data_IF_817030394669
#
_entry.id   IF_817030394669
#
_cell.length_a   1.000
_cell.length_b   1.000
_cell.length_c   1.000
_cell.angle_alpha   90.00
_cell.angle_beta   90.00
_cell.angle_gamma   90.00
#
_symmetry.space_group_name_H-M   'P 1'
#
loop_
_entity.id
_entity.type
_entity.pdbx_description
1 polymer ?
#
# COMPACT_ATOMS: atom_id res chain seq x y z
N UNK A 1 25.42 8.55 2.22
CA UNK A 1 23.93 9.61 2.94
C UNK A 1 23.41 8.98 3.67
N UNK A 2 23.30 9.40 4.78
CA UNK A 2 22.52 8.85 5.86
C UNK A 2 21.24 9.09 6.33
N UNK A 3 20.17 8.58 5.87
CA UNK A 3 18.33 8.68 5.72
C UNK A 3 17.82 8.11 7.03
N UNK A 4 17.26 9.25 7.47
CA UNK A 4 16.10 8.91 8.69
C UNK A 4 15.01 8.42 8.27
N UNK A 5 14.79 6.93 8.67
CA UNK A 5 14.18 6.14 8.36
C UNK A 5 13.32 5.51 9.00
N UNK A 6 12.01 5.52 9.72
CA UNK A 6 11.23 4.13 10.47
C UNK A 6 10.79 3.17 9.75
N UNK A 7 11.39 1.76 9.62
CA UNK A 7 10.87 0.51 8.86
C UNK A 7 9.99 -0.18 10.29
N UNK A 8 8.53 -0.68 9.64
CA UNK A 8 7.43 -1.06 10.21
C UNK A 8 7.06 -2.32 9.66
N UNK A 9 6.45 -3.40 9.73
CA UNK A 9 5.99 -4.71 9.14
C UNK A 9 4.67 -4.22 9.02
N UNK A 10 4.09 -4.45 7.93
CA UNK A 10 2.56 -4.11 7.54
C UNK A 10 1.91 -5.46 7.57
N UNK A 11 1.00 -5.90 8.82
CA UNK A 11 0.51 -7.15 8.86
C UNK A 11 -0.87 -6.77 7.83
N UNK A 12 -0.89 -7.87 6.82
CA UNK A 12 -2.03 -7.25 6.16
C UNK A 12 -3.31 -8.24 6.96
N UNK A 13 -4.83 -7.57 7.11
CA UNK A 13 -5.84 -8.27 7.85
C UNK A 13 -6.46 -9.50 6.79
N UNK A 14 -6.51 -10.32 8.06
CA UNK A 14 -7.13 -11.43 7.27
C UNK A 14 -8.17 -11.56 6.33
N UNK A 15 -9.06 -10.87 6.89
CA UNK A 15 -10.46 -10.20 5.65
C UNK A 15 -9.87 -10.03 4.28
N UNK A 16 -8.92 -9.60 4.17
CA UNK A 16 -8.31 -8.73 2.96
C UNK A 16 -7.82 -9.87 2.07
N UNK A 17 -7.17 -11.32 2.83
CA UNK A 17 -6.46 -12.58 2.55
C UNK A 17 -7.79 -13.45 2.10
N UNK A 18 -8.74 -13.51 3.22
CA UNK A 18 -9.85 -14.37 2.46
C UNK A 18 -10.35 -13.63 1.02
N UNK A 19 -11.05 -12.70 1.15
CA UNK A 19 -11.71 -12.04 -0.11
C UNK A 19 -10.79 -12.42 -1.43
N UNK A 20 -9.23 -12.03 -1.02
CA UNK A 20 -8.29 -12.23 -2.70
C UNK A 20 -8.42 -13.79 -2.97
N UNK A 21 -8.37 -14.90 -1.71
CA UNK A 21 -9.04 -16.35 -2.43
C UNK A 21 -9.83 -16.36 -2.79
N UNK A 22 -11.57 -16.15 -2.35
CA UNK A 22 -12.30 -16.20 -3.07
C UNK A 22 -12.49 -15.72 -4.44
N UNK A 23 -12.21 -14.31 -4.42
CA UNK A 23 -13.41 -13.55 -5.30
C UNK A 23 -12.32 -13.82 -6.59
N UNK A 24 -10.67 -14.43 -6.41
CA UNK A 24 -9.91 -14.44 -7.53
C UNK A 24 -9.50 -15.90 -7.93
N UNK A 25 -10.31 -16.91 -6.61
CA UNK A 25 -9.72 -18.42 -7.23
C UNK A 25 -8.22 -18.81 -7.17
N UNK A 26 -7.47 -18.38 -5.89
CA UNK A 26 -5.78 -18.11 -6.51
C UNK A 26 -5.57 -19.24 -5.16
N UNK A 27 -4.51 -19.82 -4.98
CA UNK A 27 -4.06 -21.16 -4.56
C UNK A 27 -3.93 -20.22 -3.02
N UNK A 28 -3.26 -21.17 -1.92
CA UNK A 28 -3.06 -20.16 -0.81
C UNK A 28 -1.25 -19.66 -1.08
N UNK A 29 -1.03 -20.67 -1.93
CA UNK A 29 0.70 -20.34 -1.87
C UNK A 29 0.74 -19.43 -2.82
N UNK A 30 -0.02 -18.82 -3.73
CA UNK A 30 -0.03 -17.51 -4.57
C UNK A 30 -0.40 -16.17 -3.48
N UNK A 31 -0.83 -16.36 -2.55
CA UNK A 31 -0.61 -15.43 -1.51
C UNK A 31 0.59 -14.95 -1.09
N UNK A 32 1.48 -14.44 -1.92
CA UNK A 32 3.02 -13.97 -1.39
C UNK A 32 2.83 -12.33 -0.56
N UNK A 33 1.84 -11.82 -1.28
CA UNK A 33 1.46 -10.66 -0.84
C UNK A 33 1.10 -10.29 0.43
N UNK A 34 1.41 -11.56 1.57
CA UNK A 34 1.46 -11.44 2.94
C UNK A 34 2.29 -10.39 3.90
N UNK A 35 3.62 -10.22 3.34
CA UNK A 35 4.45 -9.50 3.77
C UNK A 35 4.47 -8.05 3.13
N UNK A 36 4.00 -7.17 4.03
CA UNK A 36 4.80 -6.28 3.58
C UNK A 36 5.19 -5.33 4.65
N UNK A 37 6.31 -4.09 3.66
CA UNK A 37 6.94 -3.18 4.38
C UNK A 37 6.55 -1.85 4.27
N UNK A 38 6.72 -1.77 5.07
CA UNK A 38 6.31 0.50 5.60
C UNK A 38 7.78 1.11 5.88
N UNK A 39 7.94 2.15 4.87
CA UNK A 39 9.29 3.17 5.65
C UNK A 39 8.68 4.12 5.61
N UNK A 40 8.89 5.14 7.06
CA UNK A 40 8.39 6.25 7.49
C UNK A 40 9.54 7.09 7.24
N UNK A 41 9.44 8.59 6.28
CA UNK A 41 10.67 9.07 6.59
C UNK A 41 10.37 10.57 6.82
N UNK A 42 11.34 11.38 7.31
CA UNK A 42 11.29 13.06 7.78
C UNK A 42 10.40 13.71 6.51
N UNK A 43 11.35 13.38 4.89
CA UNK A 43 11.19 14.38 4.36
C UNK A 43 10.79 13.58 2.66
N UNK A 44 10.08 14.33 1.77
CA UNK A 44 9.80 13.67 0.69
C UNK A 44 11.36 13.27 -0.57
N UNK A 45 12.68 13.75 -0.18
CA UNK A 45 13.98 13.32 -0.77
C UNK A 45 14.19 12.28 -0.45
N UNK A 46 13.78 11.99 1.65
CA UNK A 46 14.31 10.74 1.66
C UNK A 46 13.37 9.31 1.14
N UNK A 47 12.04 9.90 0.98
CA UNK A 47 11.44 9.20 -0.10
C UNK A 47 12.36 8.28 -0.77
N UNK A 48 12.55 9.09 -2.19
CA UNK A 48 13.10 8.71 -2.91
C UNK A 48 14.28 8.21 -2.79
N UNK A 49 14.89 8.20 -2.14
CA UNK A 49 16.62 7.62 -1.40
C UNK A 49 16.42 6.36 -1.06
N UNK A 50 15.09 6.01 -0.13
CA UNK A 50 14.46 4.87 0.58
C UNK A 50 14.30 3.55 -0.46
N UNK A 51 13.56 4.23 -1.70
CA UNK A 51 13.34 3.46 -2.90
C UNK A 51 14.37 2.96 -3.72
N UNK A 52 15.41 3.91 -3.85
CA UNK A 52 17.23 3.67 -4.39
C UNK A 52 17.89 2.69 -3.74
N UNK A 53 17.58 2.57 -2.39
CA UNK A 53 18.24 1.82 -1.08
C UNK A 53 17.01 0.17 -1.46
N UNK A 54 15.92 0.29 -1.40
CA UNK A 54 15.25 -0.71 -1.84
C UNK A 54 15.40 -1.88 -3.29
N UNK A 55 15.81 -1.06 -4.48
CA UNK A 55 15.75 -1.54 -5.47
C UNK A 55 17.21 -1.96 -5.48
N UNK A 56 18.09 -1.64 -4.73
CA UNK A 56 19.72 -2.01 -4.50
C UNK A 56 19.73 -3.01 -4.08
N UNK A 57 19.14 -3.44 -3.07
CA UNK A 57 18.59 -5.02 -2.05
C UNK A 57 18.07 -5.61 -3.06
N UNK A 58 17.14 -5.47 -4.02
CA UNK A 58 16.33 -6.26 -4.49
C UNK A 58 15.35 -5.77 -5.62
N UNK A 59 15.47 -6.73 -6.53
CA UNK A 59 14.91 -6.61 -7.99
C UNK A 59 13.74 -6.01 -8.08
N UNK A 60 13.17 -4.97 -8.97
CA UNK A 60 12.25 -4.59 -8.93
C UNK A 60 10.91 -5.10 -9.63
N UNK A 61 10.01 -5.49 -9.74
CA UNK A 61 8.97 -6.11 -10.63
C UNK A 61 8.43 -5.11 -11.64
N UNK A 62 8.84 -4.85 -12.87
CA UNK A 62 8.42 -4.11 -13.95
C UNK A 62 7.05 -3.35 -13.89
N UNK A 63 6.42 -2.53 -13.77
CA UNK A 63 4.90 -2.17 -14.01
C UNK A 63 3.95 -2.36 -12.72
N UNK A 64 4.88 -2.25 -11.45
CA UNK A 64 3.99 -2.13 -10.03
C UNK A 64 5.58 -1.21 -9.18
N UNK A 65 5.71 -0.19 -9.84
CA UNK A 65 6.31 1.06 -9.45
C UNK A 65 4.58 2.10 -9.10
N UNK A 66 4.33 2.63 -8.32
CA UNK A 66 3.41 3.82 -8.33
C UNK A 66 3.57 5.15 -7.54
N UNK A 67 4.21 5.98 -8.16
CA UNK A 67 4.24 7.16 -7.53
C UNK A 67 3.46 8.08 -7.02
N UNK A 68 2.72 7.97 -6.07
CA UNK A 68 1.32 8.73 -5.95
C UNK A 68 1.93 10.09 -4.71
N UNK A 69 3.10 9.94 -5.00
CA UNK A 69 4.00 12.09 -4.78
C UNK A 69 3.85 12.55 -5.89
N UNK A 70 3.82 12.26 -6.54
CA UNK A 70 4.31 13.23 -7.72
C UNK A 70 2.64 13.24 -8.42
N UNK A 71 1.82 11.73 -8.52
CA UNK A 71 0.08 11.46 -9.22
C UNK A 71 -0.85 11.21 -7.93
N UNK A 72 -0.87 12.40 -6.81
CA UNK A 72 -1.78 11.73 -5.62
C UNK A 72 -2.99 10.86 -6.26
N UNK A 73 -3.23 9.82 -6.02
CA UNK A 73 -4.82 9.54 -5.70
C UNK A 73 -5.69 9.93 -5.35
N UNK A 74 -6.94 10.29 -5.78
CA UNK A 74 -8.24 10.96 -5.55
C UNK A 74 -7.37 12.29 -5.04
N UNK A 75 -6.46 13.10 -5.25
CA UNK A 75 -5.90 14.31 -4.97
C UNK A 75 -5.41 14.43 -3.72
N UNK A 76 -5.67 13.50 -2.68
CA UNK A 76 -5.41 13.19 -1.20
C UNK A 76 -4.11 12.24 -0.82
N UNK A 77 -4.21 11.27 -1.43
CA UNK A 77 -3.43 10.12 -0.93
C UNK A 77 -2.33 10.18 -1.66
N UNK A 78 -0.76 10.24 -0.89
CA UNK A 78 0.38 10.80 -1.25
C UNK A 78 1.49 8.86 -0.75
N UNK A 79 2.27 8.49 -1.34
CA UNK A 79 2.93 7.05 -1.00
C UNK A 79 3.93 6.83 -2.15
N UNK A 80 5.10 6.46 -2.38
CA UNK A 80 5.92 5.29 -2.92
C UNK A 80 5.19 4.04 -2.96
N UNK A 81 4.85 3.44 -3.88
CA UNK A 81 4.64 2.24 -3.55
C UNK A 81 5.35 1.40 -4.48
N UNK A 82 6.22 0.33 -4.75
CA UNK A 82 7.00 -0.90 -5.08
C UNK A 82 6.76 -2.01 -4.48
N UNK A 83 7.02 -2.66 -5.86
CA UNK A 83 7.17 -4.42 -5.53
C UNK A 83 8.35 -4.89 -6.16
N UNK A 84 8.70 -5.49 -4.93
CA UNK A 84 10.67 -6.09 -5.32
C UNK A 84 10.34 -7.65 -5.30
N UNK A 85 11.43 -8.26 -5.82
CA UNK A 85 11.00 -9.91 -5.36
C UNK A 85 12.34 -9.59 -4.09
N UNK A 86 11.72 -10.48 -3.44
CA UNK A 86 11.98 -10.80 -1.67
C UNK A 86 13.89 -11.64 -1.60
N UNK A 87 14.01 -11.87 -0.59
CA UNK A 87 14.84 -12.73 -0.24
C UNK A 87 14.24 -14.31 -0.52
N UNK A 88 13.44 -14.97 -0.52
CA UNK A 88 12.90 -15.84 -0.70
C UNK A 88 11.98 -16.25 -2.03
N UNK A 89 12.76 -15.22 -3.37
CA UNK A 89 11.97 -15.14 -4.32
C UNK A 89 10.38 -14.79 -4.21
N UNK A 90 9.86 -14.50 -3.05
CA UNK A 90 8.40 -14.25 -3.20
C UNK A 90 8.06 -12.84 -3.25
N UNK A 91 7.46 -12.07 -4.05
CA UNK A 91 6.97 -10.61 -3.75
C UNK A 91 6.97 -9.82 -2.44
N UNK A 92 7.94 -9.23 -2.74
CA UNK A 92 7.52 -7.87 -1.34
C UNK A 92 7.20 -6.62 -1.41
N UNK A 93 5.82 -6.23 -1.10
CA UNK A 93 5.47 -4.85 -1.44
C UNK A 93 5.98 -3.53 -0.48
N UNK A 94 6.64 -2.65 -0.76
CA UNK A 94 7.45 -1.80 -0.01
C UNK A 94 6.49 -0.29 -0.24
N UNK A 95 5.90 0.08 0.99
CA UNK A 95 5.56 1.82 0.86
C UNK A 95 6.18 2.31 1.70
N UNK A 96 6.72 3.46 1.38
CA UNK A 96 7.38 4.65 1.42
C UNK A 96 6.94 5.91 1.45
N UNK A 97 6.52 6.54 2.25
CA UNK A 97 6.16 8.04 2.35
C UNK A 97 6.21 8.84 3.77
N UNK A 98 6.21 9.98 4.32
CA UNK A 98 6.69 10.92 4.91
C UNK A 98 5.52 10.68 6.06
N UNK A 99 6.10 10.80 7.50
CA UNK A 99 5.01 11.19 8.65
C UNK A 99 4.20 12.05 8.27
N UNK A 100 4.04 12.99 7.62
CA UNK A 100 2.84 14.13 7.45
C UNK A 100 2.23 12.99 6.45
N UNK A 101 2.72 12.31 5.19
CA UNK A 101 1.48 11.60 4.54
C UNK A 101 0.82 10.55 5.40
N UNK A 102 1.72 9.94 6.42
CA UNK A 102 1.03 8.89 6.52
C UNK A 102 0.10 9.12 7.70
N UNK A 103 0.06 10.23 8.58
CA UNK A 103 -0.83 11.09 9.04
C UNK A 103 -1.92 11.74 8.57
N UNK A 104 -1.86 12.19 7.67
CA UNK A 104 -2.87 12.00 6.22
C UNK A 104 -3.64 11.29 5.83
N UNK A 105 -3.05 9.83 5.50
CA UNK A 105 -3.56 8.84 4.77
C UNK A 105 -3.95 8.12 5.85
N UNK A 106 -4.28 8.14 7.70
CA UNK A 106 -4.94 7.05 8.52
C UNK A 106 -6.01 8.05 9.01
N UNK A 107 -5.76 9.44 9.50
CA UNK A 107 -6.50 10.46 10.45
C UNK A 107 -7.30 11.89 9.36
N UNK A 108 -6.61 11.91 7.76
CA UNK A 108 -7.10 12.76 7.06
C UNK A 108 -8.30 12.80 6.29
N UNK A 109 -8.95 13.55 5.43
CA UNK A 109 -10.28 13.11 4.38
C UNK A 109 -9.73 12.35 3.73
N UNK A 110 -8.53 11.60 3.34
CA UNK A 110 -8.46 10.25 2.75
C UNK A 110 -8.68 9.08 3.09
N UNK A 111 -9.11 9.06 4.64
CA UNK A 111 -9.46 8.09 6.08
C UNK A 111 -10.85 7.57 5.91
N UNK A 112 -11.31 9.19 5.38
CA UNK A 112 -12.68 9.58 5.21
C UNK A 112 -13.10 8.33 4.17
N UNK A 113 -12.62 8.83 2.97
CA UNK A 113 -12.74 8.06 1.39
C UNK A 113 -12.93 6.58 1.75
N UNK A 114 -11.97 6.09 2.75
CA UNK A 114 -11.77 4.54 2.74
C UNK A 114 -13.48 3.94 3.52
N UNK A 115 -14.36 4.98 3.90
CA UNK A 115 -15.80 4.74 4.38
C UNK A 115 -16.30 4.68 3.19
N UNK A 116 -16.20 5.64 2.67
CA UNK A 116 -17.35 5.95 1.19
C UNK A 116 -16.82 4.03 0.24
N UNK A 117 -15.66 3.90 -0.03
CA UNK A 117 -15.69 3.09 -1.10
C UNK A 117 -16.38 1.63 -0.11
N UNK A 118 -16.30 1.62 1.18
CA UNK A 118 -16.71 0.26 2.04
C UNK A 118 -18.71 0.54 1.80
N UNK A 119 -19.08 1.59 2.06
CA UNK A 119 -20.60 1.95 1.85
C UNK A 119 -20.60 1.40 0.19
N UNK A 120 -19.71 1.80 -0.46
CA UNK A 120 -20.22 1.55 -2.27
C UNK A 120 -20.31 0.07 -2.59
N UNK A 121 -19.99 -1.17 -1.86
CA UNK A 121 -19.76 -2.83 -2.17
C UNK A 121 -21.19 -3.65 -0.99
N UNK A 122 -21.72 -3.22 -0.86
CA UNK A 122 -23.11 -3.55 -0.36
C UNK A 122 -24.47 -2.54 -0.32
N UNK A 123 -24.58 -2.06 -1.84
CA UNK A 123 -25.93 -1.12 -2.16
C UNK A 123 -26.62 -2.43 -2.42
N UNK A 124 -27.49 -3.44 -1.53
CA UNK A 124 -28.67 -3.70 -1.65
C UNK A 124 -29.34 -2.47 -1.90
N UNK A 125 -30.18 -2.19 -3.08
CA UNK A 125 -31.38 -1.01 -2.61
C UNK A 125 -32.51 -1.67 -1.57
N UNK A 126 -32.55 -0.43 -0.93
CA UNK A 126 -34.21 -0.58 -0.70
C UNK A 126 -35.04 -0.10 -1.38
N UNK A 127 -35.62 -0.73 -1.79
CA UNK A 127 -37.05 -0.26 -2.66
C UNK A 127 -37.92 0.37 -1.99
N UNK A 128 -38.12 1.33 -2.11
CA UNK A 128 -39.45 2.62 -1.50
C UNK A 128 -40.33 1.79 -2.70
N UNK A 129 -41.48 1.11 -1.79
CA UNK A 129 -42.77 1.27 -2.18
C UNK A 129 -43.21 1.00 -1.16
N UNK A 130 -44.54 2.43 -1.69
CA UNK A 130 -45.65 2.95 -0.76
C UNK A 130 -46.04 3.18 0.55
#
# INVERSE_FOLDING_TARGET
SKINATVEGRPKHYWSIYQKMIVKGRDFDDIHDLVGVRILCDEVRDCYAAVGVVHSLWQPIAGRFKDYIAQPRFGVYQSLHTTVVGPEGKPLEVQIRTIGMHKTAEYGIAAHWRYKEAKGRNGLPLSQTA
#
